data_IF_540133556228
#
_entry.id   IF_540133556228
#
_cell.length_a   1.000
_cell.length_b   1.000
_cell.length_c   1.000
_cell.angle_alpha   90.00
_cell.angle_beta   90.00
_cell.angle_gamma   90.00
#
_symmetry.space_group_name_H-M   'P 1'
#
loop_
_entity.id
_entity.type
_entity.pdbx_description
1 polymer ?
#
# COMPACT_ATOMS: atom_id res chain seq x y z
N UNK A 1 21.89 25.14 15.36
CA UNK A 1 21.67 24.56 16.76
C UNK A 1 20.26 25.45 16.71
N UNK A 2 19.02 25.03 16.94
CA UNK A 2 17.79 25.46 17.16
C UNK A 2 16.77 24.64 16.32
N UNK A 3 16.05 23.97 17.14
CA UNK A 3 14.30 22.87 16.42
C UNK A 3 14.83 21.56 16.21
N UNK A 4 14.92 21.04 17.11
CA UNK A 4 15.12 19.75 16.73
C UNK A 4 13.86 18.89 18.13
N UNK A 5 12.86 19.73 18.68
CA UNK A 5 12.27 19.41 19.29
C UNK A 5 10.46 20.05 19.26
N UNK A 6 10.01 20.33 18.02
CA UNK A 6 8.85 20.84 17.79
C UNK A 6 7.64 19.83 17.89
N UNK A 7 7.88 18.57 16.79
CA UNK A 7 6.43 17.81 16.29
C UNK A 7 6.42 16.76 17.48
N UNK A 8 7.25 16.32 17.97
CA UNK A 8 7.03 14.63 19.02
C UNK A 8 6.26 15.41 20.01
N UNK A 9 6.32 16.61 20.55
CA UNK A 9 5.58 16.79 21.97
C UNK A 9 4.32 17.26 21.97
N UNK A 10 4.07 17.73 20.89
CA UNK A 10 2.36 18.37 20.91
C UNK A 10 1.29 17.09 20.58
N UNK A 11 1.67 16.11 20.26
CA UNK A 11 0.82 14.86 20.02
C UNK A 11 0.06 13.94 21.59
N UNK A 12 1.02 14.33 22.67
CA UNK A 12 1.53 13.86 23.82
C UNK A 12 0.37 14.43 25.08
N UNK A 13 0.58 16.20 24.60
CA UNK A 13 0.16 16.85 25.80
C UNK A 13 -1.36 16.71 25.61
N UNK A 14 -2.36 16.10 24.57
CA UNK A 14 -3.97 16.03 25.15
C UNK A 14 -4.07 14.75 25.65
N UNK A 15 -3.38 13.47 26.17
CA UNK A 15 -3.89 12.56 27.18
C UNK A 15 -3.27 13.07 28.35
N UNK A 16 -2.28 13.98 28.43
CA UNK A 16 -1.21 13.85 29.26
C UNK A 16 -2.09 14.81 30.64
N UNK A 17 -3.39 15.10 30.44
CA UNK A 17 -4.03 15.80 32.01
C UNK A 17 -4.05 15.67 33.19
N UNK A 18 -4.17 13.90 33.45
CA UNK A 18 -4.06 13.55 34.40
C UNK A 18 -2.86 12.15 34.53
N UNK A 19 -1.92 11.77 34.15
CA UNK A 19 -1.17 10.85 34.02
C UNK A 19 -0.43 11.13 35.30
N UNK A 20 0.07 10.13 35.98
CA UNK A 20 0.96 10.42 36.98
C UNK A 20 2.31 10.11 36.10
N UNK A 21 3.56 10.63 36.89
CA UNK A 21 4.89 10.35 36.18
C UNK A 21 4.88 8.68 36.29
N UNK A 22 4.72 7.98 37.04
CA UNK A 22 5.15 6.54 36.69
C UNK A 22 4.27 6.23 35.49
N UNK A 23 2.84 6.01 35.31
CA UNK A 23 1.77 6.33 34.20
C UNK A 23 2.67 6.45 32.64
N UNK A 24 3.23 7.64 32.65
CA UNK A 24 3.92 8.23 31.99
C UNK A 24 5.02 7.36 31.00
N UNK A 25 6.08 6.38 32.19
CA UNK A 25 7.27 5.46 32.25
C UNK A 25 6.44 4.25 31.41
N UNK A 26 5.53 4.05 32.12
CA UNK A 26 5.08 2.49 31.28
C UNK A 26 4.71 2.78 30.05
N UNK A 27 3.76 3.63 29.42
CA UNK A 27 3.36 4.08 28.37
C UNK A 27 4.22 4.05 27.44
N UNK A 28 5.58 4.91 27.61
CA UNK A 28 6.62 5.35 26.50
C UNK A 28 7.14 3.50 26.77
N UNK A 29 7.52 3.16 27.50
CA UNK A 29 8.45 1.61 28.24
C UNK A 29 7.03 0.83 26.54
N UNK A 30 6.18 1.19 26.38
CA UNK A 30 5.03 0.07 25.83
C UNK A 30 5.37 0.47 24.40
N UNK A 31 5.15 1.92 23.63
CA UNK A 31 5.35 2.45 22.41
C UNK A 31 7.27 2.44 22.46
N UNK A 32 8.46 1.86 23.05
CA UNK A 32 9.58 1.73 22.31
C UNK A 32 9.46 0.32 22.40
N UNK A 33 8.69 -0.81 23.08
CA UNK A 33 8.97 -1.99 22.70
C UNK A 33 8.11 -2.32 21.26
N UNK A 34 6.71 -1.33 20.90
CA UNK A 34 5.92 -1.86 20.17
C UNK A 34 7.14 -1.09 18.75
N UNK A 35 7.94 0.26 18.50
CA UNK A 35 8.66 0.30 17.50
C UNK A 35 9.44 -0.76 17.70
N UNK A 36 10.26 -0.91 18.75
CA UNK A 36 11.32 -2.18 18.29
C UNK A 36 11.20 -3.35 17.72
N UNK A 37 9.85 -3.93 18.07
CA UNK A 37 9.32 -5.08 17.28
C UNK A 37 9.24 -4.64 15.86
N UNK A 38 8.80 -3.43 15.49
CA UNK A 38 8.27 -3.21 14.20
C UNK A 38 9.77 -3.18 13.18
N UNK A 39 10.93 -2.63 14.16
CA UNK A 39 11.99 -2.42 13.39
C UNK A 39 12.57 -3.66 13.44
N UNK A 40 12.12 -5.20 14.47
CA UNK A 40 12.99 -6.49 14.19
C UNK A 40 11.84 -7.08 12.85
N UNK A 41 10.65 -6.94 13.00
CA UNK A 41 9.93 -7.58 12.24
C UNK A 41 9.89 -7.32 10.41
N UNK A 42 10.45 -5.92 10.57
CA UNK A 42 10.86 -5.00 9.41
C UNK A 42 12.06 -4.95 8.96
N UNK A 43 12.87 -5.74 9.81
CA UNK A 43 14.19 -6.37 9.67
C UNK A 43 14.37 -7.22 8.01
N UNK A 44 15.76 -7.49 8.44
CA UNK A 44 16.21 -8.24 6.93
C UNK A 44 15.90 -9.60 7.18
N UNK A 45 15.50 -9.90 8.18
CA UNK A 45 14.65 -11.11 8.17
C UNK A 45 13.74 -11.18 7.18
N UNK A 46 12.45 -10.75 7.29
CA UNK A 46 11.50 -9.93 6.52
C UNK A 46 11.68 -9.65 5.11
N UNK A 47 12.57 -9.13 4.61
CA UNK A 47 13.04 -8.28 3.27
C UNK A 47 13.73 -9.50 2.31
N UNK A 48 14.39 -10.45 3.39
CA UNK A 48 15.12 -11.40 2.37
C UNK A 48 14.03 -12.67 2.24
N UNK A 49 13.22 -12.85 2.98
CA UNK A 49 11.77 -13.98 3.06
C UNK A 49 11.21 -13.27 1.68
N UNK A 50 10.75 -11.99 1.51
CA UNK A 50 9.61 -11.91 0.82
C UNK A 50 10.32 -11.39 -0.55
N UNK A 51 11.34 -10.60 -1.04
CA UNK A 51 12.12 -10.67 -2.18
C UNK A 51 13.28 -12.18 -2.10
N UNK A 52 13.32 -12.52 -1.86
CA UNK A 52 13.53 -14.42 -2.26
C UNK A 52 12.36 -15.42 -2.75
N UNK A 53 11.66 -14.92 -2.15
CA UNK A 53 9.83 -15.57 -2.70
C UNK A 53 9.86 -14.97 -3.47
N UNK A 54 10.04 -13.48 -4.13
CA UNK A 54 9.54 -13.35 -5.31
C UNK A 54 11.10 -13.41 -6.80
N UNK A 55 12.18 -13.68 -6.08
CA UNK A 55 12.95 -14.41 -7.01
C UNK A 55 12.93 -16.19 -7.10
N UNK A 56 12.31 -16.47 -6.11
CA UNK A 56 12.17 -17.89 -6.00
C UNK A 56 10.56 -18.30 -7.30
N UNK A 57 9.37 -17.59 -7.10
CA UNK A 57 8.71 -17.56 -7.66
C UNK A 57 8.69 -17.09 -8.75
N UNK A 58 9.81 -16.04 -9.41
CA UNK A 58 10.36 -15.78 -10.63
C UNK A 58 10.56 -16.99 -11.52
N UNK A 59 11.71 -17.42 -10.79
CA UNK A 59 12.19 -18.90 -11.37
C UNK A 59 11.29 -20.24 -11.62
N UNK A 60 10.45 -20.22 -10.44
CA UNK A 60 9.17 -21.44 -10.20
C UNK A 60 8.56 -21.26 -11.58
N UNK A 61 7.36 -19.89 -12.05
CA UNK A 61 7.12 -20.17 -12.61
C UNK A 61 7.29 -19.46 -14.10
N UNK A 62 8.47 -19.82 -14.37
CA UNK A 62 9.25 -19.78 -15.69
C UNK A 62 9.59 -17.95 -16.14
N UNK A 63 9.59 -17.22 -15.76
CA UNK A 63 9.32 -15.61 -15.70
C UNK A 63 8.29 -15.60 -16.10
N UNK A 64 7.28 -15.47 -15.36
CA UNK A 64 5.67 -15.42 -15.53
C UNK A 64 5.51 -14.23 -16.22
N UNK A 65 6.48 -12.80 -15.78
CA UNK A 65 6.95 -11.29 -16.51
C UNK A 65 6.59 -11.29 -17.86
N UNK A 66 7.02 -12.34 -18.53
CA UNK A 66 7.33 -12.32 -20.26
C UNK A 66 5.35 -12.63 -20.32
N UNK A 67 4.52 -12.98 -19.92
CA UNK A 67 3.13 -13.32 -19.90
C UNK A 67 2.52 -11.70 -19.81
N UNK A 68 2.96 -10.58 -19.04
CA UNK A 68 2.68 -9.64 -19.07
C UNK A 68 1.45 -9.11 -19.98
N UNK A 69 2.10 -8.89 -21.40
CA UNK A 69 1.06 -8.37 -22.24
C UNK A 69 -0.22 -9.55 -22.84
N UNK A 70 0.28 -10.53 -22.60
CA UNK A 70 -1.38 -11.05 -22.19
C UNK A 70 -1.97 -11.00 -21.53
N UNK A 71 -1.78 -10.68 -20.24
CA UNK A 71 -2.18 -10.91 -19.10
C UNK A 71 -2.86 -9.31 -18.66
N UNK A 72 -2.50 -7.98 -19.83
CA UNK A 72 -2.86 -6.98 -19.62
C UNK A 72 -4.47 -7.23 -20.26
N UNK A 73 -3.67 -7.74 -21.88
CA UNK A 73 -5.66 -8.30 -22.95
C UNK A 73 -6.29 -8.92 -22.10
N UNK A 74 -5.71 -9.98 -21.36
CA UNK A 74 -7.00 -10.77 -20.29
C UNK A 74 -7.94 -9.80 -19.28
N UNK A 75 -7.22 -9.02 -19.04
CA UNK A 75 -7.78 -7.92 -17.93
C UNK A 75 -9.18 -6.91 -18.35
N UNK A 76 -9.25 -6.99 -19.71
CA UNK A 76 -10.06 -6.45 -20.46
C UNK A 76 -10.89 -6.97 -21.22
N UNK A 77 -10.78 -8.35 -21.23
CA UNK A 77 -11.60 -9.04 -21.94
C UNK A 77 -12.30 -10.82 -20.95
N UNK A 78 -13.70 -10.01 -21.04
CA UNK A 78 -15.08 -10.67 -20.50
C UNK A 78 -14.44 -12.26 -20.49
N UNK A 79 -14.73 -13.05 -19.54
CA UNK A 79 -14.79 -14.66 -19.18
C UNK A 79 -16.46 -14.80 -19.70
N UNK A 80 -16.88 -15.07 -20.66
CA UNK A 80 -18.53 -15.59 -20.66
C UNK A 80 -18.69 -16.70 -19.98
N UNK A 81 -20.02 -16.78 -19.28
CA UNK A 81 -20.76 -17.98 -18.48
C UNK A 81 -19.46 -19.01 -17.49
N UNK A 82 -18.77 -17.99 -16.70
CA UNK A 82 -17.96 -18.01 -15.54
C UNK A 82 -18.54 -17.96 -13.77
N UNK A 83 -18.13 -18.73 -12.84
CA UNK A 83 -18.88 -18.37 -11.81
C UNK A 83 -18.18 -17.24 -10.95
N UNK A 84 -18.94 -16.41 -10.40
CA UNK A 84 -17.95 -15.08 -9.88
C UNK A 84 -19.12 -14.32 -9.44
N UNK A 85 -18.79 -13.27 -8.33
CA UNK A 85 -19.84 -11.95 -7.59
C UNK A 85 -19.56 -11.05 -8.96
N UNK A 86 -17.74 -10.56 -9.40
CA UNK A 86 -17.41 -9.46 -10.08
C UNK A 86 -17.09 -9.86 -11.37
N UNK A 87 -16.79 -8.88 -12.85
CA UNK A 87 -15.54 -8.93 -13.59
C UNK A 87 -14.57 -9.64 -13.24
N UNK A 88 -13.13 -10.08 -13.73
CA UNK A 88 -12.14 -10.18 -14.38
C UNK A 88 -11.68 -9.13 -13.65
N UNK A 89 -11.87 -7.57 -14.68
CA UNK A 89 -12.01 -6.57 -14.47
C UNK A 89 -12.07 -5.58 -13.12
N UNK A 90 -13.10 -5.74 -12.59
CA UNK A 90 -13.60 -5.63 -11.12
C UNK A 90 -12.87 -5.92 -9.97
N UNK A 91 -12.50 -7.26 -10.05
CA UNK A 91 -11.78 -7.81 -9.10
C UNK A 91 -10.12 -7.31 -8.92
N UNK A 92 -9.87 -7.30 -10.19
CA UNK A 92 -8.22 -6.26 -10.51
C UNK A 92 -8.46 -4.93 -10.09
N UNK A 93 -9.52 -4.10 -10.33
CA UNK A 93 -9.52 -2.85 -9.98
C UNK A 93 -9.62 -2.91 -8.32
N UNK A 94 -10.74 -3.54 -8.15
CA UNK A 94 -10.88 -3.89 -6.56
C UNK A 94 -9.54 -4.02 -5.59
N UNK A 95 -8.34 -5.18 -5.47
CA UNK A 95 -7.49 -4.86 -5.65
C UNK A 95 -6.15 -3.77 -5.81
N UNK A 96 -6.12 -3.28 -6.89
CA UNK A 96 -5.92 -2.26 -7.49
C UNK A 96 -5.79 -0.98 -6.21
N UNK A 97 -7.31 -0.81 -5.95
CA UNK A 97 -8.09 0.22 -5.05
C UNK A 97 -7.13 -0.13 -4.05
N UNK A 98 -6.87 -1.09 -3.67
CA UNK A 98 -6.28 -1.06 -1.81
C UNK A 98 -4.52 -0.67 -1.83
N UNK A 99 -4.57 -1.57 -3.16
CA UNK A 99 -2.73 -1.10 -3.07
C UNK A 99 -2.16 0.03 -3.65
N UNK A 100 -2.93 0.78 -4.76
CA UNK A 100 -2.54 2.23 -5.30
C UNK A 100 -2.92 3.08 -4.29
N UNK A 101 -2.54 3.77 -2.91
CA UNK A 101 -2.56 4.28 -1.86
C UNK A 101 -1.59 4.99 -1.43
N UNK A 102 -1.18 6.02 -0.31
CA UNK A 102 -0.13 6.84 -0.28
C UNK A 102 1.16 6.03 -0.08
N UNK A 103 1.15 4.97 -0.35
CA UNK A 103 2.12 3.86 -0.66
C UNK A 103 2.98 4.65 -1.70
N UNK A 104 2.26 4.63 -2.88
CA UNK A 104 2.97 5.36 -4.07
C UNK A 104 3.40 6.39 -3.86
N UNK A 105 2.95 7.54 -2.79
CA UNK A 105 3.13 8.91 -3.01
C UNK A 105 3.68 9.37 -1.98
N UNK A 106 3.65 9.08 -0.58
CA UNK A 106 4.32 9.52 0.59
C UNK A 106 5.60 8.31 0.90
N UNK A 107 4.63 6.57 0.56
CA UNK A 107 5.96 5.86 0.65
C UNK A 107 7.06 6.01 0.33
N UNK A 108 6.91 6.46 -1.17
CA UNK A 108 8.07 6.32 -1.84
C UNK A 108 8.79 7.47 -1.57
N UNK A 109 8.34 8.92 -1.49
CA UNK A 109 9.27 9.67 -0.54
C UNK A 109 9.80 9.34 0.22
N UNK A 110 9.33 8.52 1.35
CA UNK A 110 9.92 8.01 2.52
C UNK A 110 11.41 7.04 2.13
N UNK A 111 10.93 6.41 1.24
CA UNK A 111 12.13 5.46 0.41
C UNK A 111 13.34 6.38 0.42
N UNK A 112 12.87 7.39 -0.75
CA UNK A 112 13.96 8.25 -0.80
C UNK A 112 14.59 9.25 0.11
N UNK A 113 13.92 9.86 0.80
CA UNK A 113 14.18 10.28 2.46
C UNK A 113 14.92 9.77 3.40
N UNK A 114 14.86 8.29 3.43
CA UNK A 114 15.58 7.54 4.56
C UNK A 114 16.45 6.77 3.90
N UNK A 115 16.09 6.26 2.53
CA UNK A 115 17.00 5.19 1.80
C UNK A 115 17.93 5.74 0.82
N UNK A 116 17.67 7.33 0.36
CA UNK A 116 18.17 8.27 -0.65
C UNK A 116 17.69 7.51 -1.94
N UNK A 117 18.14 8.55 -3.25
CA UNK A 117 17.55 7.96 -4.27
C UNK A 117 17.99 6.52 -5.01
N UNK A 118 19.09 5.75 -4.35
CA UNK A 118 19.14 4.51 -5.21
C UNK A 118 17.87 3.55 -4.50
N UNK A 119 16.76 3.61 -3.54
CA UNK A 119 15.93 3.81 -3.27
C UNK A 119 14.95 2.95 -4.14
N UNK A 120 14.79 3.87 -4.56
CA UNK A 120 13.73 4.10 -6.34
C UNK A 120 13.71 2.71 -6.70
N UNK A 121 15.04 2.65 -7.01
CA UNK A 121 15.60 0.83 -7.61
C UNK A 121 14.90 -0.29 -7.04
N UNK A 122 15.13 -0.13 -6.12
CA UNK A 122 14.46 -1.24 -4.79
C UNK A 122 13.46 -1.73 -4.66
N UNK A 123 13.07 -0.57 -4.90
CA UNK A 123 11.33 -0.27 -4.51
C UNK A 123 11.12 -0.93 -6.00
N UNK A 124 11.18 -0.51 -7.20
CA UNK A 124 10.72 -0.85 -8.46
C UNK A 124 11.37 -2.10 -8.84
N UNK A 125 12.11 -2.93 -8.06
CA UNK A 125 12.66 -4.48 -8.21
C UNK A 125 11.45 -5.22 -7.83
N UNK A 126 10.91 -4.56 -6.71
CA UNK A 126 10.07 -5.30 -5.64
C UNK A 126 8.77 -5.81 -6.53
N UNK A 127 8.34 -4.91 -7.79
CA UNK A 127 7.30 -4.92 -8.57
C UNK A 127 8.04 -5.88 -9.71
N UNK A 128 8.85 -5.50 -10.31
CA UNK A 128 9.18 -6.46 -11.08
C UNK A 128 9.34 -8.03 -10.92
N UNK A 129 9.65 -8.36 -9.78
CA UNK A 129 10.05 -9.93 -9.18
C UNK A 129 8.57 -9.98 -8.36
N UNK A 130 7.70 -9.17 -8.09
CA UNK A 130 6.72 -9.21 -7.52
C UNK A 130 5.50 -9.86 -7.92
N UNK A 131 5.22 -9.41 -9.17
CA UNK A 131 4.63 -9.81 -10.54
C UNK A 131 4.42 -11.50 -10.22
N UNK A 132 5.76 -12.51 -10.36
CA UNK A 132 5.44 -13.57 -10.03
C UNK A 132 4.65 -14.32 -8.63
N UNK A 133 4.99 -13.65 -7.45
CA UNK A 133 4.18 -14.32 -6.22
C UNK A 133 3.03 -13.78 -6.16
N UNK A 134 2.57 -12.36 -7.00
CA UNK A 134 1.48 -12.12 -7.07
C UNK A 134 0.50 -12.85 -8.10
N UNK A 135 1.36 -13.75 -9.01
CA UNK A 135 0.60 -14.44 -9.70
C UNK A 135 0.28 -16.14 -9.16
N UNK A 136 1.26 -16.46 -8.25
CA UNK A 136 1.08 -17.75 -7.40
C UNK A 136 0.15 -17.45 -6.24
N UNK A 137 0.01 -16.61 -5.52
CA UNK A 137 -0.97 -16.27 -4.51
C UNK A 137 -2.48 -15.96 -5.05
N UNK A 138 -2.58 -15.31 -6.44
CA UNK A 138 -3.99 -15.04 -6.63
C UNK A 138 -4.68 -16.68 -7.65
N UNK A 139 -4.09 -17.32 -8.03
CA UNK A 139 -3.94 -18.74 -8.81
C UNK A 139 -4.10 -19.62 -7.41
N UNK A 140 -3.47 -19.37 -6.58
CA UNK A 140 -4.33 -20.63 -4.78
C UNK A 140 -5.33 -20.50 -4.45
N UNK A 141 -5.38 -18.57 -4.65
CA UNK A 141 -6.75 -18.08 -3.65
C UNK A 141 -7.97 -18.81 -4.42
N UNK A 142 -7.51 -18.56 -6.38
CA UNK A 142 -9.12 -19.00 -7.07
C UNK A 142 -8.77 -20.32 -7.07
N UNK A 143 -7.99 -20.86 -6.78
CA UNK A 143 -8.24 -22.17 -6.45
C UNK A 143 -9.19 -23.31 -5.54
N UNK A 144 -8.36 -22.49 -4.28
CA UNK A 144 -8.76 -23.07 -3.14
C UNK A 144 -10.24 -22.39 -2.62
N UNK A 145 -10.82 -21.18 -3.43
CA UNK A 145 -11.92 -20.34 -3.17
C UNK A 145 -13.10 -21.55 -3.33
N UNK A 146 -14.22 -21.01 -2.51
CA UNK A 146 -15.52 -21.91 -1.85
C UNK A 146 -17.16 -20.90 -2.34
N UNK A 147 -17.98 -21.33 -2.50
CA UNK A 147 -19.34 -20.64 -2.98
C UNK A 147 -20.01 -20.87 -1.86
N UNK A 148 -20.24 -20.06 -1.36
CA UNK A 148 -20.64 -20.07 0.33
C UNK A 148 -22.32 -20.39 -0.25
N UNK A 149 -23.46 -20.52 0.56
CA UNK A 149 -24.73 -20.67 0.05
C UNK A 149 -25.69 -19.90 -0.24
N UNK A 150 -25.60 -18.52 -0.04
CA UNK A 150 -25.74 -17.49 -0.36
C UNK A 150 -25.20 -16.80 -2.17
N UNK A 151 -24.02 -17.84 -2.26
CA UNK A 151 -23.54 -17.87 -4.09
C UNK A 151 -22.49 -16.76 -3.98
N UNK A 152 -22.24 -16.54 -2.97
CA UNK A 152 -20.85 -15.62 -2.80
C UNK A 152 -19.95 -16.31 -3.08
N UNK A 153 -18.64 -15.80 -3.58
CA UNK A 153 -17.09 -16.64 -3.91
C UNK A 153 -16.44 -16.15 -2.71
N UNK A 154 -15.88 -16.82 -1.87
CA UNK A 154 -14.82 -16.43 -1.03
C UNK A 154 -13.54 -16.83 -0.84
N UNK A 155 -12.52 -16.46 -1.08
CA UNK A 155 -11.02 -17.35 -0.81
C UNK A 155 -9.84 -16.50 -0.86
N UNK A 156 -8.40 -16.41 -1.07
CA UNK A 156 -7.47 -16.16 -0.33
C UNK A 156 -6.39 -17.28 0.66
N UNK A 157 -5.87 -16.91 1.06
CA UNK A 157 -4.67 -17.27 1.87
C UNK A 157 -5.29 -18.18 2.79
N UNK A 158 -5.88 -17.85 3.61
CA UNK A 158 -6.95 -18.46 4.60
C UNK A 158 -7.54 -20.10 3.85
N UNK A 159 -8.45 -19.85 2.88
CA UNK A 159 -8.73 -21.10 2.30
C UNK A 159 -7.79 -21.97 1.94
N UNK A 160 -6.77 -21.20 1.34
CA UNK A 160 -5.58 -21.77 0.70
C UNK A 160 -4.81 -22.94 1.47
N UNK A 161 -4.69 -22.21 2.98
CA UNK A 161 -4.10 -23.02 4.06
C UNK A 161 -4.79 -24.11 4.49
N UNK A 162 -6.13 -23.53 4.43
CA UNK A 162 -7.34 -24.78 5.55
C UNK A 162 -7.64 -26.19 4.26
N UNK A 163 -7.44 -25.80 3.13
CA UNK A 163 -8.30 -26.80 2.42
C UNK A 163 -7.13 -27.16 1.48
N UNK A 164 -5.40 -26.49 1.05
CA UNK A 164 -4.88 -27.01 0.32
C UNK A 164 -3.66 -27.92 1.51
N UNK A 165 -3.90 -27.24 2.40
CA UNK A 165 -2.31 -27.68 3.43
C UNK A 165 -3.35 -28.11 4.59
N UNK A 166 -3.95 -28.45 5.45
CA UNK A 166 -5.22 -28.23 6.11
C UNK A 166 -4.64 -27.96 7.83
N UNK A 167 -4.16 -26.85 7.47
CA UNK A 167 -3.47 -25.86 8.47
C UNK A 167 -4.21 -24.93 9.29
N UNK A 168 -5.46 -24.97 9.67
CA UNK A 168 -6.84 -24.22 9.53
C UNK A 168 -6.60 -22.62 10.61
N UNK A 169 -5.51 -23.36 11.68
CA UNK A 169 -5.25 -22.19 12.70
C UNK A 169 -4.11 -21.69 12.18
N UNK A 170 -3.29 -21.34 11.16
CA UNK A 170 -2.75 -20.37 10.47
C UNK A 170 -3.44 -19.57 9.70
N UNK A 171 -4.55 -20.29 9.35
CA UNK A 171 -5.40 -19.69 8.30
C UNK A 171 -6.57 -18.65 8.94
N UNK A 172 -6.57 -18.84 10.42
CA UNK A 172 -7.64 -18.02 11.61
C UNK A 172 -6.85 -17.05 11.74
N UNK A 173 -4.87 -17.18 12.01
CA UNK A 173 -3.69 -16.07 12.01
C UNK A 173 -3.73 -15.39 10.92
N UNK A 174 -3.72 -15.92 9.82
CA UNK A 174 -4.10 -14.86 8.59
C UNK A 174 -5.04 -13.83 8.78
N UNK A 175 -6.57 -14.67 8.72
CA UNK A 175 -7.42 -13.89 9.20
C UNK A 175 -7.49 -12.91 10.41
N UNK A 176 -7.05 -13.26 11.28
CA UNK A 176 -7.32 -12.44 12.14
C UNK A 176 -6.24 -11.19 12.00
N UNK A 177 -5.07 -11.70 11.73
CA UNK A 177 -4.07 -10.36 11.34
C UNK A 177 -4.91 -8.96 10.15
N UNK A 178 -5.55 -9.79 9.54
CA UNK A 178 -5.67 -8.76 8.05
C UNK A 178 -6.90 -8.52 8.44
N UNK A 179 -8.10 -8.90 9.21
CA UNK A 179 -8.34 -8.46 9.90
C UNK A 179 -8.60 -6.95 10.93
N UNK A 180 -7.51 -6.77 11.40
CA UNK A 180 -6.91 -5.65 12.41
C UNK A 180 -6.34 -5.35 11.39
N UNK A 181 -5.68 -5.61 10.57
CA UNK A 181 -4.24 -4.73 9.88
C UNK A 181 -5.19 -3.77 9.04
N UNK A 182 -6.40 -3.83 8.54
CA UNK A 182 -7.75 -3.59 7.65
C UNK A 182 -8.31 -2.11 7.83
N UNK A 183 -8.17 -2.17 9.83
CA UNK A 183 -8.79 -0.76 10.65
C UNK A 183 -7.42 0.48 10.40
N UNK A 184 -6.03 -0.44 10.36
CA UNK A 184 -4.68 0.37 10.19
C UNK A 184 -4.43 0.73 9.58
N UNK A 185 -3.81 0.60 8.76
CA UNK A 185 -3.20 0.91 7.37
C UNK A 185 -4.54 1.03 6.09
N UNK A 186 -5.39 0.08 6.16
CA UNK A 186 -6.26 0.19 5.03
C UNK A 186 -7.24 1.23 5.85
N UNK A 187 -7.68 1.70 6.68
CA UNK A 187 -8.70 2.79 7.01
C UNK A 187 -8.18 3.78 7.64
N UNK A 188 -7.61 4.10 9.18
CA UNK A 188 -7.12 4.82 9.50
C UNK A 188 -6.34 6.13 9.23
N UNK A 189 -5.19 5.13 8.36
CA UNK A 189 -3.56 5.44 7.90
C UNK A 189 -4.04 6.88 6.84
N UNK A 190 -4.98 5.78 5.64
CA UNK A 190 -5.17 6.90 4.37
C UNK A 190 -6.42 8.02 4.95
N UNK A 191 -7.07 7.79 5.83
CA UNK A 191 -7.86 9.03 6.09
C UNK A 191 -7.49 10.01 6.78
N UNK A 192 -6.48 10.10 7.42
CA UNK A 192 -5.28 10.54 7.97
C UNK A 192 -4.46 11.59 6.94
N UNK A 193 -3.82 11.02 5.81
CA UNK A 193 -3.72 11.22 5.14
C UNK A 193 -4.35 12.16 4.43
N UNK A 194 -5.81 12.07 3.50
CA UNK A 194 -6.67 12.98 3.11
C UNK A 194 -7.16 13.71 3.76
N UNK A 195 -7.12 13.92 4.97
CA UNK A 195 -7.54 14.95 6.28
C UNK A 195 -6.02 15.75 6.74
N UNK A 196 -4.93 15.31 6.52
CA UNK A 196 -3.87 16.29 6.61
C UNK A 196 -3.39 17.30 5.26
N UNK A 197 -3.54 16.30 4.03
CA UNK A 197 -3.73 17.27 2.61
C UNK A 197 -4.48 18.03 2.50
N UNK A 198 -5.86 17.75 3.11
CA UNK A 198 -7.04 18.88 2.93
C UNK A 198 -6.80 19.82 3.65
N UNK A 199 -5.84 20.02 4.95
CA UNK A 199 -5.99 21.34 6.12
C UNK A 199 -4.40 21.79 5.64
N UNK A 200 -3.37 21.21 4.83
CA UNK A 200 -2.34 22.42 4.54
C UNK A 200 -2.59 22.70 3.19
N UNK A 201 -3.58 22.52 2.58
CA UNK A 201 -3.48 23.03 1.27
C UNK A 201 -5.18 23.30 0.95
N UNK A 202 -5.72 23.20 1.69
CA UNK A 202 -7.10 23.71 1.78
C UNK A 202 -7.74 24.66 3.12
N UNK A 203 -7.30 24.13 4.14
CA UNK A 203 -7.51 24.76 5.49
C UNK A 203 -8.73 24.36 5.93
N UNK A 204 -9.27 22.98 5.15
CA UNK A 204 -10.50 22.44 5.91
C UNK A 204 -10.26 21.33 7.19
N UNK A 205 -10.82 21.55 8.17
CA UNK A 205 -10.69 21.23 9.15
C UNK A 205 -10.37 19.59 9.23
N UNK A 206 -9.81 18.69 10.14
CA UNK A 206 -9.53 17.30 9.61
C UNK A 206 -11.06 16.33 9.98
N UNK A 207 -11.35 16.98 11.39
CA UNK A 207 -12.29 16.32 11.73
C UNK A 207 -14.21 16.11 10.53
N UNK A 208 -13.75 17.30 9.48
CA UNK A 208 -14.57 17.40 8.87
C UNK A 208 -14.43 16.21 7.30
N UNK A 209 -13.72 16.28 7.56
CA UNK A 209 -12.94 15.58 6.48
C UNK A 209 -13.33 14.04 6.95
N UNK A 210 -12.85 13.41 8.27
CA UNK A 210 -13.75 12.27 8.88
C UNK A 210 -14.75 12.12 8.18
N UNK A 211 -15.70 12.56 8.52
CA UNK A 211 -16.96 12.60 8.39
C UNK A 211 -17.66 12.26 6.88
N UNK A 212 -17.06 13.36 5.68
CA UNK A 212 -17.38 13.57 4.82
C UNK A 212 -16.74 11.70 4.15
N UNK A 213 -15.60 11.50 4.71
CA UNK A 213 -14.97 9.93 3.95
C UNK A 213 -15.82 8.57 4.56
N UNK A 214 -15.80 9.27 6.13
CA UNK A 214 -17.10 8.14 7.00
C UNK A 214 -18.18 8.08 6.06
N UNK A 215 -19.22 8.95 5.98
CA UNK A 215 -20.46 9.21 5.03
C UNK A 215 -20.12 8.60 3.30
N UNK A 216 -19.15 8.84 2.50
CA UNK A 216 -19.03 8.31 1.63
C UNK A 216 -18.24 7.00 1.39
N UNK A 217 -17.86 6.43 2.69
CA UNK A 217 -17.11 5.11 2.70
C UNK A 217 -18.68 3.98 3.08
N UNK A 218 -19.13 4.22 4.14
CA UNK A 218 -20.93 3.84 4.45
C UNK A 218 -21.46 3.90 3.20
N UNK A 219 -21.94 4.42 2.30
CA UNK A 219 -22.55 4.47 1.06
C UNK A 219 -22.15 3.51 0.14
N UNK A 220 -20.98 3.04 0.10
CA UNK A 220 -20.43 1.78 -1.25
C UNK A 220 -20.17 1.21 -0.11
N UNK A 221 -19.55 0.58 1.11
CA UNK A 221 -18.99 -0.38 1.37
C UNK A 221 -20.29 -1.56 2.12
N UNK A 222 -21.88 -0.77 2.43
CA UNK A 222 -23.09 -1.45 2.41
C UNK A 222 -23.56 -2.23 1.12
N UNK A 223 -23.23 -1.90 0.28
CA UNK A 223 -23.78 -2.35 -1.22
C UNK A 223 -22.43 -3.64 -1.32
N UNK A 224 -21.58 -4.02 -0.37
CA UNK A 224 -20.43 -5.16 -0.85
C UNK A 224 -20.07 -5.18 -1.68
N UNK A 225 -19.33 -6.13 -2.36
CA UNK A 225 -18.43 -6.44 -3.07
C UNK A 225 -18.84 -6.04 -4.87
N UNK A 226 -19.79 -5.99 -5.09
CA UNK A 226 -20.28 -5.50 -6.29
C UNK A 226 -20.17 -3.72 -6.44
N UNK A 227 -20.91 -3.16 -4.98
CA UNK A 227 -20.81 -1.85 -4.95
C UNK A 227 -19.11 -1.15 -4.80
N UNK A 228 -18.44 -2.06 -4.00
CA UNK A 228 -16.99 -1.79 -4.53
C UNK A 228 -16.55 -1.76 -5.57
N UNK A 229 -17.07 -3.01 -6.28
CA UNK A 229 -16.14 -3.17 -7.95
C UNK A 229 -16.33 -1.97 -8.08
N UNK A 230 -17.61 -1.47 -8.45
CA UNK A 230 -18.67 -1.03 -9.52
C UNK A 230 -17.98 0.41 -9.13
N UNK A 231 -17.63 1.39 -8.11
CA UNK A 231 -16.52 2.42 -7.74
C UNK A 231 -15.15 1.97 -8.09
N UNK A 232 -14.47 1.23 -8.23
CA UNK A 232 -13.58 0.88 -8.36
C UNK A 232 -12.75 0.80 -9.55
N UNK A 233 -13.71 0.19 -10.78
CA UNK A 233 -14.07 0.11 -11.98
C UNK A 233 -13.56 1.09 -12.54
N UNK A 234 -14.24 2.94 -11.89
CA UNK A 234 -13.98 4.00 -12.98
C UNK A 234 -13.01 4.80 -12.03
N UNK A 235 -13.00 4.44 -11.12
CA UNK A 235 -12.21 5.09 -9.74
C UNK A 235 -10.67 5.45 -9.83
N UNK A 236 -10.18 3.50 -10.27
CA UNK A 236 -8.66 3.41 -10.30
C UNK A 236 -8.80 3.93 -11.76
N UNK A 237 -9.09 3.16 -12.95
CA UNK A 237 -8.45 4.06 -14.27
C UNK A 237 -8.42 5.24 -14.04
N UNK A 238 -9.07 6.34 -13.44
CA UNK A 238 -9.67 7.21 -13.68
C UNK A 238 -8.03 8.50 -12.67
N UNK A 239 -8.00 7.57 -11.66
CA UNK A 239 -6.62 8.59 -10.59
C UNK A 239 -5.31 7.76 -10.87
N UNK A 240 -5.32 6.51 -11.51
CA UNK A 240 -4.33 6.26 -12.24
C UNK A 240 -3.33 7.39 -13.49
N UNK A 241 -4.71 7.26 -14.72
CA UNK A 241 -4.15 7.69 -15.41
C UNK A 241 -3.99 9.64 -15.27
N UNK A 242 -4.83 9.97 -14.14
CA UNK A 242 -4.51 11.76 -13.65
C UNK A 242 -3.33 11.54 -13.23
N UNK A 243 -2.96 10.68 -11.90
CA UNK A 243 -1.39 11.06 -11.50
C UNK A 243 -0.35 10.42 -12.35
N UNK A 244 -0.65 9.87 -13.25
CA UNK A 244 0.85 9.82 -14.58
C UNK A 244 0.71 10.93 -15.73
N UNK A 245 -0.35 10.95 -16.23
CA UNK A 245 -0.21 11.89 -16.73
C UNK A 245 0.40 13.28 -15.73
N UNK A 246 -0.18 13.40 -14.82
CA UNK A 246 0.48 15.01 -14.32
C UNK A 246 2.05 14.83 -13.92
N UNK A 247 2.41 13.18 -13.38
CA UNK A 247 3.70 13.08 -13.32
C UNK A 247 4.93 13.54 -15.04
N UNK A 248 4.01 13.27 -15.69
CA UNK A 248 4.31 13.04 -17.30
C UNK A 248 4.87 14.56 -17.17
N UNK A 249 3.89 15.28 -17.10
CA UNK A 249 4.09 17.06 -17.17
C UNK A 249 4.77 17.41 -15.99
N UNK A 250 5.07 17.09 -14.94
CA UNK A 250 5.85 17.47 -14.06
C UNK A 250 7.78 17.17 -14.85
N UNK A 251 7.42 15.76 -15.16
CA UNK A 251 8.69 15.43 -15.92
C UNK A 251 9.34 16.00 -17.38
N UNK A 252 8.21 16.48 -17.95
CA UNK A 252 8.65 17.27 -19.04
C UNK A 252 9.38 18.92 -18.63
N UNK A 253 8.56 19.07 -17.62
CA UNK A 253 9.64 20.66 -16.71
C UNK A 253 10.86 19.67 -16.72
N UNK A 254 11.19 18.83 -16.15
CA UNK A 254 12.54 18.88 -15.67
C UNK A 254 13.40 17.87 -16.54
N UNK A 255 12.77 18.06 -17.70
CA UNK A 255 13.22 17.11 -18.99
C UNK A 255 14.91 16.36 -19.10
N UNK A 256 15.68 18.02 -19.19
CA UNK A 256 17.02 18.02 -18.58
C UNK A 256 17.61 17.03 -17.33
N UNK A 257 16.58 16.54 -16.81
CA UNK A 257 16.79 16.09 -15.46
C UNK A 257 17.16 14.65 -15.36
N UNK A 258 16.04 14.00 -16.46
CA UNK A 258 15.27 12.68 -16.39
C UNK A 258 16.69 11.68 -16.95
N UNK A 259 17.78 11.75 -17.42
CA UNK A 259 19.05 10.83 -17.65
C UNK A 259 19.34 10.92 -16.89
N UNK A 260 19.99 12.31 -16.28
CA UNK A 260 20.62 12.13 -14.95
C UNK A 260 20.38 11.59 -13.67
N UNK A 261 18.88 11.84 -13.21
CA UNK A 261 18.09 11.27 -12.28
C UNK A 261 18.33 9.19 -12.51
N UNK A 262 17.88 8.87 -13.69
CA UNK A 262 17.92 7.25 -14.10
C UNK A 262 19.66 7.54 -13.74
N UNK A 263 20.72 7.89 -13.94
CA UNK A 263 21.81 7.75 -13.60
C UNK A 263 22.41 7.73 -12.41
N UNK A 264 22.09 8.61 -11.47
CA UNK A 264 21.73 8.87 -10.00
C UNK A 264 21.23 7.69 -9.49
N UNK A 265 19.87 7.38 -9.64
CA UNK A 265 19.09 6.26 -9.24
C UNK A 265 20.29 5.08 -8.97
N UNK A 266 20.59 4.79 -10.53
CA UNK A 266 20.72 3.50 -10.53
C UNK A 266 22.22 3.56 -9.84
N UNK A 267 23.36 4.42 -9.86
CA UNK A 267 24.78 4.45 -9.04
C UNK A 267 24.29 4.42 -7.69
N UNK A 268 23.94 5.05 -7.15
CA UNK A 268 23.37 5.40 -5.86
C UNK A 268 22.83 4.13 -5.13
N UNK A 269 22.22 3.09 -5.97
CA UNK A 269 21.81 1.50 -5.40
C UNK A 269 22.68 0.83 -4.82
N UNK A 270 23.63 0.91 -5.43
CA UNK A 270 25.23 -0.08 -5.62
C UNK A 270 26.07 0.24 -5.22
N UNK A 271 26.53 1.58 -4.93
CA UNK A 271 27.99 2.14 -4.53
C UNK A 271 27.47 3.07 -3.04
N UNK A 272 28.25 2.67 -2.25
CA UNK A 272 27.88 2.92 -0.56
C UNK A 272 28.78 4.12 -0.11
N UNK A 273 28.43 5.27 -0.13
CA UNK A 273 28.59 6.75 0.34
C UNK A 273 28.76 7.43 -1.05
N UNK A 274 28.63 6.95 -2.54
CA UNK A 274 28.59 7.89 -3.41
C UNK A 274 28.21 9.15 -3.51
N UNK A 275 28.60 10.19 -4.05
CA UNK A 275 27.88 11.50 -4.74
C UNK A 275 27.46 11.46 -6.04
N UNK A 276 26.15 11.61 -6.56
CA UNK A 276 26.28 11.62 -7.75
C UNK A 276 24.93 12.71 -8.22
N UNK A 277 25.24 13.66 -9.13
CA UNK A 277 24.03 14.62 -9.40
C UNK A 277 24.05 15.20 -8.38
N UNK A 278 24.83 15.71 -6.78
CA UNK A 278 24.60 16.05 -6.26
C UNK A 278 23.59 15.54 -4.79
N UNK A 279 23.69 14.63 -5.27
CA UNK A 279 23.01 13.57 -3.93
C UNK A 279 23.74 12.91 -3.55
N UNK A 280 23.51 12.19 -2.53
CA UNK A 280 24.01 11.68 -1.30
C UNK A 280 23.59 10.09 -1.17
N UNK A 281 24.38 8.90 -1.63
CA UNK A 281 23.73 7.76 -1.41
C UNK A 281 23.79 7.43 0.08
N UNK A 282 23.20 6.31 1.06
CA UNK A 282 23.11 5.96 2.01
C UNK A 282 23.66 4.78 1.86
N UNK A 283 24.38 4.11 1.59
CA UNK A 283 24.95 3.26 1.23
C UNK A 283 23.46 1.92 0.69
N UNK A 284 24.09 0.87 0.16
CA UNK A 284 23.39 -0.16 -0.36
C UNK A 284 22.43 -0.98 0.18
N UNK A 285 23.05 -1.26 1.65
CA UNK A 285 21.78 -1.52 2.62
C UNK A 285 20.86 -1.00 3.25
N UNK A 286 20.96 0.38 3.41
CA UNK A 286 20.12 1.24 3.88
C UNK A 286 18.98 1.53 2.12
N UNK A 287 19.51 1.80 1.02
CA UNK A 287 18.81 2.08 -0.08
C UNK A 287 17.40 0.79 -0.26
N UNK A 288 18.01 -0.72 -0.02
CA UNK A 288 17.68 -1.54 -0.43
C UNK A 288 16.78 -2.04 1.14
N UNK A 289 16.96 -1.62 1.89
CA UNK A 289 15.93 -2.12 3.19
C UNK A 289 14.92 -1.21 2.84
N UNK A 290 15.01 0.24 2.82
CA UNK A 290 13.82 1.19 3.12
C UNK A 290 13.32 1.17 1.57
N UNK A 291 14.05 0.78 -0.03
CA UNK A 291 13.51 0.56 -1.07
C UNK A 291 12.39 -0.59 -0.87
N UNK A 292 13.05 -1.38 -0.71
CA UNK A 292 12.49 -3.32 -0.90
C UNK A 292 11.18 -2.79 -0.07
N UNK A 293 10.82 -2.29 1.55
CA UNK A 293 9.72 -2.32 2.90
C UNK A 293 9.19 -1.27 1.91
N UNK A 294 9.42 -0.30 1.39
CA UNK A 294 8.05 0.77 0.81
C UNK A 294 7.52 -0.17 -0.99
N UNK A 295 8.61 -0.73 -1.27
CA UNK A 295 8.07 -1.22 -2.46
C UNK A 295 6.92 -2.33 -1.91
N UNK A 296 7.40 -3.74 -1.14
CA UNK A 296 6.75 -4.49 -0.69
C UNK A 296 5.38 -3.32 -0.17
N UNK A 297 5.04 -2.65 0.68
CA UNK A 297 4.14 -2.15 1.61
C UNK A 297 3.31 -1.44 0.19
N UNK A 298 3.98 -1.03 -0.69
CA UNK A 298 2.85 -0.60 -2.06
C UNK A 298 2.08 -1.37 -2.95
N UNK A 299 2.70 -2.64 -3.17
CA UNK A 299 2.09 -3.73 -4.28
C UNK A 299 1.86 -4.95 -3.35
N UNK A 300 1.88 -4.84 -2.21
CA UNK A 300 1.35 -5.62 -1.43
C UNK A 300 1.63 -7.64 -1.64
N UNK A 301 2.48 -8.10 -2.51
CA UNK A 301 2.86 -8.90 -3.14
C UNK A 301 3.65 -10.02 -1.79
N UNK A 302 3.13 -10.69 -2.09
CA UNK A 302 3.40 -11.78 -0.87
C UNK A 302 2.59 -11.33 0.52
N UNK A 303 1.62 -10.10 1.08
CA UNK A 303 1.27 -10.34 1.95
C UNK A 303 -0.22 -11.23 2.11
N UNK A 304 -1.00 -11.51 0.56
CA UNK A 304 -2.02 -12.43 0.72
C UNK A 304 -3.17 -11.48 0.51
N UNK A 305 -3.45 -10.19 0.90
CA UNK A 305 -4.49 -9.39 0.80
C UNK A 305 -5.08 -9.17 -0.03
N UNK A 306 -4.10 -8.71 -1.62
CA UNK A 306 -5.16 -8.70 -2.81
C UNK A 306 -6.02 -9.96 -3.61
N UNK A 307 -4.72 -11.28 -3.33
CA UNK A 307 -5.81 -12.10 -3.55
C UNK A 307 -7.22 -12.64 -2.88
N UNK A 308 -7.70 -12.01 -2.16
CA UNK A 308 -8.70 -11.55 -1.63
C UNK A 308 -9.70 -11.32 -2.70
N UNK A 309 -9.40 -10.47 -3.04
CA UNK A 309 -10.18 -9.65 -4.37
C UNK A 309 -10.24 -10.47 -5.31
N UNK A 310 -9.59 -11.46 -6.02
CA UNK A 310 -9.06 -12.11 -7.09
C UNK A 310 -10.33 -13.12 -6.62
N UNK A 311 -10.25 -14.09 -5.97
CA UNK A 311 -11.48 -14.98 -5.57
C UNK A 311 -12.74 -14.67 -5.76
N UNK A 312 -13.09 -13.43 -6.10
CA UNK A 312 -14.30 -13.06 -6.02
C UNK A 312 -14.80 -12.78 -7.54
N UNK A 313 -13.77 -13.27 -8.29
CA UNK A 313 -13.83 -12.95 -9.97
C UNK A 313 -14.87 -13.93 -10.68
N UNK A 314 -15.32 -13.82 -11.70
CA UNK A 314 -16.10 -14.51 -12.70
C UNK A 314 -14.86 -15.29 -13.36
N UNK A 315 -14.67 -16.09 -13.40
CA UNK A 315 -13.22 -16.89 -14.05
C UNK A 315 -13.76 -18.47 -13.96
N UNK A 316 -13.66 -19.49 -15.13
CA UNK A 316 -13.28 -20.75 -15.08
C UNK A 316 -12.22 -21.58 -14.88
N UNK A 317 -11.12 -20.40 -14.90
CA UNK A 317 -9.41 -21.11 -14.74
C UNK A 317 -8.93 -20.14 -13.87
N UNK A 318 -8.55 -20.57 -12.81
CA UNK A 318 -7.55 -20.10 -11.90
C UNK A 318 -6.47 -19.37 -12.20
N UNK A 319 -5.68 -19.72 -13.41
CA UNK A 319 -4.58 -19.58 -14.16
C UNK A 319 -4.52 -18.06 -14.70
N UNK A 320 -6.07 -17.96 -15.63
CA UNK A 320 -6.47 -16.80 -16.17
C UNK A 320 -6.52 -15.61 -15.22
N UNK A 321 -7.32 -15.86 -13.93
CA UNK A 321 -7.60 -14.13 -12.86
C UNK A 321 -6.10 -14.42 -12.58
N UNK A 322 -5.18 -15.24 -12.21
CA UNK A 322 -4.00 -15.35 -11.61
C UNK A 322 -3.00 -14.45 -12.71
N UNK A 323 -3.08 -14.09 -13.78
CA UNK A 323 -2.44 -13.43 -14.88
C UNK A 323 -2.83 -11.90 -14.98
N UNK A 324 -4.42 -12.01 -14.74
CA UNK A 324 -4.80 -10.78 -14.72
C UNK A 324 -4.58 -10.08 -13.61
N UNK A 325 -5.08 -10.84 -12.21
CA UNK A 325 -4.76 -10.07 -10.64
C UNK A 325 -2.70 -9.79 -10.69
N UNK A 326 -1.83 -10.53 -11.62
CA UNK A 326 -0.57 -10.36 -11.64
C UNK A 326 -0.21 -9.11 -12.08
N UNK A 327 -0.90 -8.54 -12.96
CA UNK A 327 -0.99 -6.85 -13.54
C UNK A 327 -1.00 -5.92 -12.90
N UNK A 328 -1.44 -6.07 -11.29
CA UNK A 328 -1.93 -5.43 -10.63
C UNK A 328 -0.33 -4.76 -10.16
N UNK A 329 0.25 -5.43 -9.64
CA UNK A 329 1.38 -5.34 -9.34
C UNK A 329 2.81 -4.61 -10.06
N UNK A 330 2.38 -4.45 -11.33
CA UNK A 330 3.18 -3.86 -12.64
C UNK A 330 1.93 -2.60 -12.42
N UNK A 331 1.28 -2.57 -12.69
CA UNK A 331 0.41 -1.12 -12.32
C UNK A 331 1.40 -0.21 -11.35
N UNK A 332 0.67 -0.62 -10.02
CA UNK A 332 1.20 -0.46 -9.14
C UNK A 332 2.28 0.21 -9.09
N UNK A 333 3.66 -0.71 -8.90
CA UNK A 333 4.76 -0.22 -8.51
C UNK A 333 5.88 0.11 -9.74
N UNK A 334 5.75 -0.55 -10.82
CA UNK A 334 6.74 -0.89 -11.84
C UNK A 334 6.32 0.28 -12.91
N UNK A 335 4.96 1.03 -12.88
CA UNK A 335 4.35 1.91 -13.16
C UNK A 335 4.17 3.41 -12.86
N UNK A 336 3.69 3.04 -10.92
CA UNK A 336 2.96 4.03 -10.60
C UNK A 336 4.39 4.90 -9.60
N UNK A 337 4.81 3.76 -8.73
CA UNK A 337 5.95 4.25 -7.97
C UNK A 337 6.99 4.40 -8.66
N UNK A 338 7.31 4.07 -9.65
CA UNK A 338 8.71 4.45 -10.47
C UNK A 338 8.53 5.44 -11.51
N UNK A 339 7.15 6.32 -11.75
CA UNK A 339 6.79 7.39 -11.80
C UNK A 339 7.10 8.42 -11.11
N UNK A 340 6.45 8.09 -9.48
CA UNK A 340 6.48 8.92 -7.99
C UNK A 340 8.55 9.21 -8.14
N UNK A 341 8.75 8.02 -8.14
CA UNK A 341 10.52 8.04 -8.17
C UNK A 341 11.15 9.14 -8.69
N UNK A 342 10.58 8.61 -10.09
CA UNK A 342 11.60 9.98 -11.02
C UNK A 342 11.27 11.38 -10.82
N UNK A 343 10.22 11.55 -10.44
CA UNK A 343 9.18 13.07 -10.43
C UNK A 343 10.70 13.81 -9.09
N UNK A 344 10.39 13.06 -7.89
CA UNK A 344 10.83 13.30 -6.92
C UNK A 344 12.37 13.79 -7.43
N UNK A 345 13.00 12.58 -7.41
CA UNK A 345 14.64 12.65 -8.01
C UNK A 345 15.03 14.18 -8.77
N UNK A 346 14.50 14.22 -10.20
CA UNK A 346 14.46 14.76 -10.77
C UNK A 346 13.90 16.19 -10.59
N UNK A 347 13.25 16.59 -9.11
CA UNK A 347 12.67 17.68 -8.57
C UNK A 347 14.05 18.11 -7.37
N UNK A 348 14.55 17.15 -6.79
CA UNK A 348 15.62 17.64 -6.03
C UNK A 348 16.67 18.06 -7.02
N UNK A 349 16.75 17.30 -7.68
CA UNK A 349 18.33 17.23 -8.14
C UNK A 349 18.23 18.85 -9.08
N UNK A 350 16.92 19.46 -9.64
CA UNK A 350 16.36 20.67 -9.80
C UNK A 350 16.51 21.57 -9.18
N UNK A 351 16.58 21.52 -8.06
CA UNK A 351 16.21 22.38 -6.97
C UNK A 351 17.20 21.85 -5.63
N UNK A 352 18.55 22.67 -6.18
CA UNK A 352 19.08 22.53 -4.68
C UNK A 352 18.74 22.50 -3.12
N UNK A 353 17.85 23.41 -3.21
CA UNK A 353 17.46 24.23 -1.63
C UNK A 353 16.44 22.84 -0.92
N UNK A 354 16.42 21.94 -1.88
CA UNK A 354 15.74 21.23 -1.02
C UNK A 354 17.28 19.54 -0.63
N UNK A 355 17.55 19.78 0.64
CA UNK A 355 18.28 19.42 1.20
C UNK A 355 17.51 17.67 1.86
N UNK A 356 17.47 16.94 1.15
CA UNK A 356 17.00 15.57 1.40
C UNK A 356 17.49 15.10 2.75
N UNK A 357 18.83 15.45 3.24
CA UNK A 357 19.68 14.73 4.55
C UNK A 357 18.93 15.34 5.47
N UNK A 358 18.06 16.53 5.51
CA UNK A 358 17.21 16.94 6.35
C UNK A 358 15.76 16.79 6.53
N UNK A 359 15.65 15.95 5.51
CA UNK A 359 14.07 15.15 5.50
C UNK A 359 13.56 14.17 6.06
N UNK A 360 13.74 13.69 6.92
CA UNK A 360 13.25 11.89 7.41
C UNK A 360 11.83 11.67 6.80
N UNK A 361 10.69 12.70 6.66
CA UNK A 361 9.06 12.71 6.38
C UNK A 361 8.83 12.57 4.75
N UNK A 362 8.54 11.48 4.13
CA UNK A 362 8.50 11.77 2.78
C UNK A 362 7.04 12.46 2.22
N UNK A 363 6.26 12.71 3.24
CA UNK A 363 5.59 13.61 2.51
C UNK A 363 5.69 15.22 3.00
N UNK A 364 6.96 15.51 3.39
CA UNK A 364 7.59 16.71 3.49
C UNK A 364 7.96 16.58 1.82
N UNK A 365 8.99 15.59 1.63
CA UNK A 365 9.79 15.61 0.94
C UNK A 365 8.92 15.38 -0.51
N UNK A 366 7.90 15.10 -0.49
CA UNK A 366 6.86 14.45 -1.92
C UNK A 366 6.25 16.32 -2.09
N UNK A 367 6.18 16.90 -1.40
CA UNK A 367 5.22 18.20 -1.14
C UNK A 367 6.15 19.20 -1.68
N UNK A 368 7.35 19.14 -0.96
CA UNK A 368 8.46 20.51 -1.90
C UNK A 368 8.71 19.93 -2.94
N UNK A 369 8.67 18.71 -3.40
CA UNK A 369 8.92 18.36 -4.90
C UNK A 369 8.36 18.13 -6.00
N UNK A 370 6.62 18.78 -5.58
CA UNK A 370 5.92 18.76 -6.34
C UNK A 370 5.48 20.48 -6.59
N UNK A 371 5.62 21.07 -5.48
CA UNK A 371 5.69 22.27 -4.82
C UNK A 371 6.59 23.58 -6.29
N UNK A 372 7.48 22.37 -6.92
CA UNK A 372 8.27 23.12 -7.83
C UNK A 372 7.38 23.90 -9.37
N UNK A 373 6.34 23.09 -9.39
CA UNK A 373 5.87 23.95 -10.36
C UNK A 373 4.23 24.39 -9.37
N UNK A 374 4.49 25.86 -9.70
CA UNK A 374 3.35 26.44 -9.16
C UNK A 374 1.79 26.16 -9.49
N UNK A 375 0.65 25.45 -8.83
CA UNK A 375 -0.46 25.85 -8.95
C UNK A 375 -0.26 24.16 -9.49
N UNK A 376 -0.50 24.21 -10.31
CA UNK A 376 -0.02 22.69 -10.92
C UNK A 376 0.09 21.59 -10.07
N UNK A 377 1.52 21.80 -9.53
CA UNK A 377 2.11 20.42 -8.59
C UNK A 377 1.35 20.02 -7.52
N UNK A 378 0.92 21.11 -6.62
CA UNK A 378 0.17 21.12 -5.43
C UNK A 378 -1.06 20.21 -5.73
N UNK A 379 -1.95 20.48 -6.94
CA UNK A 379 -3.15 19.83 -7.50
C UNK A 379 -2.86 18.34 -7.81
N UNK A 380 -2.05 18.15 -8.23
CA UNK A 380 -1.82 17.42 -8.81
C UNK A 380 -1.63 16.34 -7.68
N UNK A 381 -1.03 16.51 -6.65
CA UNK A 381 -0.27 16.34 -5.43
C UNK A 381 -1.64 15.31 -4.77
N UNK A 382 -2.58 16.55 -4.38
CA UNK A 382 -3.67 16.69 -3.35
C UNK A 382 -4.71 15.73 -3.88
N UNK A 383 -5.15 15.68 -5.30
CA UNK A 383 -5.85 15.11 -5.59
C UNK A 383 -5.49 13.71 -6.15
N UNK A 384 -4.29 13.47 -6.04
CA UNK A 384 -3.09 12.06 -6.69
C UNK A 384 -3.90 11.51 -4.72
N UNK A 385 -3.13 12.09 -3.84
CA UNK A 385 -3.53 11.46 -2.26
C UNK A 385 -4.91 11.34 -2.09
N UNK A 386 -6.08 12.29 -2.02
CA UNK A 386 -7.29 12.11 -1.90
C UNK A 386 -7.54 10.87 -2.65
N UNK A 387 -7.30 11.02 -3.77
CA UNK A 387 -8.33 9.68 -5.11
C UNK A 387 -7.76 7.92 -4.66
N UNK A 388 -5.98 8.24 -4.13
CA UNK A 388 -5.16 7.21 -3.76
C UNK A 388 -6.10 6.53 -2.37
N UNK A 389 -5.94 7.58 -1.74
CA UNK A 389 -6.13 6.41 0.07
C UNK A 389 -7.79 6.23 0.27
N UNK A 390 -8.19 7.15 -0.48
CA UNK A 390 -9.69 7.07 -0.63
C UNK A 390 -10.73 5.48 -1.54
N UNK A 391 -9.82 5.16 -2.07
CA UNK A 391 -9.46 3.81 -2.88
C UNK A 391 -9.37 2.77 -1.82
N UNK A 392 -7.72 2.93 -1.56
CA UNK A 392 -7.24 2.10 -0.58
C UNK A 392 -8.29 1.89 0.97
N UNK A 393 -9.08 2.86 1.09
CA UNK A 393 -10.14 2.49 2.28
C UNK A 393 -11.40 1.94 1.92
N UNK A 394 -11.60 1.95 0.30
CA UNK A 394 -13.14 0.87 -0.12
C UNK A 394 -12.41 -0.49 0.11
N UNK A 395 -10.95 -0.91 -0.83
CA UNK A 395 -10.01 -1.89 -0.98
C UNK A 395 -10.10 -2.83 0.13
N UNK A 396 -9.77 -2.20 1.04
CA UNK A 396 -9.18 -3.09 2.25
C UNK A 396 -10.48 -2.84 3.31
N UNK A 397 -11.46 -2.33 3.31
CA UNK A 397 -12.62 -2.78 4.20
C UNK A 397 -13.22 -3.85 3.67
N UNK A 398 -13.32 -4.14 1.77
CA UNK A 398 -13.32 -5.81 1.69
C UNK A 398 -12.70 -6.61 2.08
N UNK A 399 -11.46 -6.88 2.12
CA UNK A 399 -10.33 -7.63 2.79
C UNK A 399 -10.45 -8.03 4.56
N UNK A 400 -10.81 -6.81 4.77
CA UNK A 400 -11.17 -7.04 6.28
C UNK A 400 -12.19 -7.73 6.75
N UNK A 401 -13.16 -7.19 5.92
CA UNK A 401 -15.18 -7.92 5.78
C UNK A 401 -14.67 -9.70 5.65
N UNK A 402 -13.71 -9.77 4.15
CA UNK A 402 -13.39 -11.59 4.13
C UNK A 402 -12.69 -12.05 5.27
N UNK A 403 -11.79 -11.44 5.95
CA UNK A 403 -11.08 -12.38 6.81
C UNK A 403 -11.89 -12.40 8.37
N UNK A 404 -12.71 -11.30 8.79
CA UNK A 404 -13.69 -11.30 9.83
C UNK A 404 -14.80 -12.68 9.20
N UNK A 405 -15.10 -12.23 8.61
CA UNK A 405 -16.10 -13.41 7.93
C UNK A 405 -16.06 -14.84 8.54
N UNK A 406 -14.69 -15.06 7.86
CA UNK A 406 -13.84 -16.17 7.77
C UNK A 406 -13.63 -16.64 9.32
N UNK A 407 -13.37 -15.57 9.97
CA UNK A 407 -13.05 -15.93 11.73
C UNK A 407 -14.09 -16.22 12.47
N UNK A 408 -15.25 -15.28 12.22
CA UNK A 408 -16.38 -14.76 13.15
C UNK A 408 -17.60 -15.30 12.40
N UNK A 409 -17.62 -15.68 11.17
CA UNK A 409 -18.71 -15.62 10.34
C UNK A 409 -19.67 -14.64 9.81
N UNK A 410 -20.79 -14.65 9.06
CA UNK A 410 -21.70 -13.78 8.26
C UNK A 410 -22.24 -12.40 9.53
N UNK A 411 -22.61 -12.77 10.93
CA UNK A 411 -22.81 -11.69 11.92
C UNK A 411 -22.66 -11.00 11.89
N UNK A 412 -20.62 -11.31 12.03
CA UNK A 412 -19.82 -10.42 12.04
C UNK A 412 -19.61 -9.39 11.22
N UNK A 413 -20.27 -9.17 10.14
CA UNK A 413 -20.55 -8.38 9.09
C UNK A 413 -20.52 -6.86 9.00
N UNK A 414 -22.03 -6.77 9.75
CA UNK A 414 -22.25 -5.45 10.14
C UNK A 414 -21.92 -4.87 11.25
N UNK A 415 -21.40 -5.47 12.17
CA UNK A 415 -20.30 -4.88 12.99
C UNK A 415 -19.63 -4.09 13.01
N UNK A 416 -18.28 -5.03 11.99
CA UNK A 416 -17.22 -4.44 11.19
C UNK A 416 -17.85 -2.91 10.66
N UNK A 417 -18.09 -2.90 9.47
CA UNK A 417 -18.82 -2.62 8.75
C UNK A 417 -18.83 -0.98 9.69
N UNK A 418 -19.88 -1.13 10.70
CA UNK A 418 -20.15 0.07 11.61
C UNK A 418 -18.70 0.48 11.74
N UNK A 419 -17.92 -0.32 12.80
CA UNK A 419 -16.87 0.15 13.25
C UNK A 419 -15.60 0.35 12.55
N UNK A 420 -15.55 -0.04 11.01
CA UNK A 420 -14.66 0.66 10.30
C UNK A 420 -15.10 2.14 9.40
N UNK A 421 -16.72 2.33 9.58
CA UNK A 421 -16.97 3.69 8.97
C UNK A 421 -16.24 4.44 10.41
N UNK A 422 -16.36 4.41 11.86
CA UNK A 422 -16.51 4.96 12.73
C UNK A 422 -15.19 5.37 12.94
N UNK A 423 -14.21 4.46 13.02
CA UNK A 423 -12.67 4.94 12.77
C UNK A 423 -12.46 5.31 11.64
N UNK A 424 -13.08 5.28 10.12
CA UNK A 424 -12.89 6.25 9.89
C UNK A 424 -13.14 7.70 9.86
N UNK A 425 -14.13 8.55 10.42
CA UNK A 425 -14.56 9.52 11.06
C UNK A 425 -13.52 9.98 12.07
N UNK A 426 -13.25 8.78 12.82
CA UNK A 426 -12.12 9.61 13.98
C UNK A 426 -10.83 9.65 13.58
N UNK A 427 -10.10 8.75 12.96
CA UNK A 427 -9.07 9.09 12.57
C UNK A 427 -8.21 9.99 12.22
N UNK A 428 -8.99 10.51 11.33
CA UNK A 428 -8.62 11.88 11.35
C UNK A 428 -8.04 13.32 12.62
N UNK A 429 -8.27 12.78 13.40
CA UNK A 429 -8.03 13.44 14.93
C UNK A 429 -7.65 13.06 15.74
N UNK A 430 -7.06 11.82 15.55
CA UNK A 430 -6.11 10.84 16.58
C UNK A 430 -4.49 10.85 16.42
N UNK A 431 -4.04 10.63 17.67
CA UNK A 431 -2.42 10.90 17.37
C UNK A 431 -2.29 8.95 16.89
N UNK A 432 -1.82 9.10 15.41
CA UNK A 432 -1.60 7.52 14.55
C UNK A 432 -0.41 7.00 14.93
N UNK A 433 0.43 7.97 14.93
CA UNK A 433 2.01 6.89 14.93
C UNK A 433 2.13 5.72 15.82
N UNK A 434 1.19 5.21 16.36
CA UNK A 434 1.07 4.13 17.28
C UNK A 434 0.23 3.01 16.57
N UNK A 435 -0.65 3.50 16.13
CA UNK A 435 -1.47 3.39 15.44
C UNK A 435 -1.08 2.59 13.75
N UNK A 436 -0.18 3.32 13.30
CA UNK A 436 0.73 3.46 11.77
C UNK A 436 1.61 1.83 12.41
N UNK A 437 2.38 1.77 13.51
CA UNK A 437 3.59 0.83 14.23
C UNK A 437 2.79 -0.40 14.12
N UNK A 438 1.64 -0.53 14.85
CA UNK A 438 1.16 -1.84 14.83
C UNK A 438 -0.03 -2.46 14.16
N UNK A 439 0.03 -1.55 12.98
CA UNK A 439 -0.63 -1.86 11.63
C UNK A 439 -0.20 -2.37 10.74
N UNK A 440 1.65 -1.85 10.46
CA UNK A 440 2.37 -2.00 9.92
C UNK A 440 2.88 -3.74 10.32
N UNK A 441 3.29 -3.85 11.98
CA UNK A 441 3.40 -5.43 12.25
C UNK A 441 2.03 -6.50 12.02
N UNK A 442 1.01 -5.74 12.09
CA UNK A 442 0.09 -6.90 11.72
C UNK A 442 0.01 -7.50 10.46
N UNK A 443 0.59 -6.68 9.51
CA UNK A 443 0.39 -6.65 8.12
C UNK A 443 1.71 -7.43 7.90
N UNK A 444 2.52 -7.02 8.38
CA UNK A 444 3.93 -8.03 8.25
C UNK A 444 4.05 -9.69 8.81
N UNK A 445 2.76 -9.69 9.73
CA UNK A 445 2.65 -11.04 10.32
C UNK A 445 1.98 -11.78 9.54
N UNK A 446 0.77 -11.20 8.61
CA UNK A 446 -0.06 -11.74 7.57
C UNK A 446 0.41 -12.20 6.68
N UNK A 447 1.74 -11.34 6.45
CA UNK A 447 2.86 -12.13 5.42
C UNK A 447 2.88 -13.49 5.35
N UNK A 448 3.63 -13.70 6.87
CA UNK A 448 4.32 -14.69 6.99
C UNK A 448 2.92 -16.23 6.61
N UNK A 449 2.02 -16.54 6.72
CA UNK A 449 1.13 -17.29 6.86
C UNK A 449 0.68 -17.51 5.33
N UNK A 450 0.67 -16.53 4.78
CA UNK A 450 0.76 -15.87 3.39
C UNK A 450 1.58 -16.79 2.46
N UNK A 451 2.79 -16.81 2.75
CA UNK A 451 4.14 -17.56 2.28
C UNK A 451 4.11 -19.05 2.21
N UNK A 452 3.68 -19.04 3.81
CA UNK A 452 3.51 -20.74 3.84
C UNK A 452 2.89 -21.70 2.90
N UNK A 453 1.25 -20.64 2.06
CA UNK A 453 0.61 -21.18 1.43
C UNK A 453 1.03 -21.27 0.15
N UNK A 454 2.04 -20.01 -0.13
CA UNK A 454 2.23 -20.07 -1.70
C UNK A 454 3.39 -21.15 -2.02
#
# INVERSE_FOLDING_TARGET
>A
MVQRSAFSHSSIHFITCKIEKEDYVVVQTIVNAIEQLDKMVWGWGMILLLLGTHIFMTVRTGFIQRKLGTAIKLSVTKDTDAEGEVSQFGALTTALASTIGTGNIIGVGTAIALGGPGAVLWCWLTGVFGIATKYAESLIAVKYRVKTKDGRMQGGAMYALERGLNMKWLAILFAFFGGFASFGIGCATQVNAIATVCKENLGIPQWIIGVIVAILTALVIFGGIKSIANVCEKLVPFMAIFYVIGCLIILAFNYDFIIPALKTIGTLAFQPGAVEGGLVGRGIMIAMQYGVARGLFSNESGMGSAPIAAAAAQTRNPVRQALVSSTGTFWDTVVVCAMTGLVLVTSIMKNPAIDVSQIDNGGILTTLAFDQIPYLGPIILVIGIISFAYSTVLGWAYYGERCVEYCMGKKALIPYRVLYIVIAAIAPIAALDLVWTIADILNAFMAIPNLIAV
#
